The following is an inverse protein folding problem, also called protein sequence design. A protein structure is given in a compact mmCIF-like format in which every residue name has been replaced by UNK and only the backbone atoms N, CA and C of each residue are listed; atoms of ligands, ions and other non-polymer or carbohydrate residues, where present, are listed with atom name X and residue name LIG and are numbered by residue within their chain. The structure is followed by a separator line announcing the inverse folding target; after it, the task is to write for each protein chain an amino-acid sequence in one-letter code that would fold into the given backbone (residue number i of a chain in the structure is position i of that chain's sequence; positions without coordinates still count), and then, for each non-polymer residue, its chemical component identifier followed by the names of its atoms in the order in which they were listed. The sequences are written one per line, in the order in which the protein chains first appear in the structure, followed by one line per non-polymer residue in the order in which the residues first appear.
data_IF_143690896528
#
_entry.id   IF_143690896528
#
_cell.length_a   1.000
_cell.length_b   1.000
_cell.length_c   1.000
_cell.angle_alpha   90.00
_cell.angle_beta   90.00
_cell.angle_gamma   90.00
#
_symmetry.space_group_name_H-M   'P 1'
#
loop_
_entity.id
_entity.type
_entity.pdbx_description
1 polymer ?
#
# COMPACT_ATOMS: atom_id res chain seq x y z
N UNK A 1 22.70 8.73 -70.44
CA UNK A 1 22.42 9.60 -71.68
C UNK A 1 20.75 9.84 -72.00
N UNK A 2 20.10 10.58 -71.60
CA UNK A 2 19.68 10.88 -70.65
C UNK A 2 18.40 10.49 -69.73
N UNK A 3 17.86 10.19 -68.39
CA UNK A 3 16.16 10.52 -67.69
C UNK A 3 16.14 11.57 -67.25
N UNK A 4 14.81 12.16 -67.73
CA UNK A 4 14.03 12.88 -67.23
C UNK A 4 12.31 12.54 -66.92
N UNK A 5 12.16 12.42 -65.49
CA UNK A 5 10.63 13.50 -65.04
C UNK A 5 10.53 13.35 -63.63
N UNK A 6 10.92 14.80 -63.11
CA UNK A 6 9.41 15.53 -62.28
C UNK A 6 8.81 14.75 -60.93
N UNK A 7 9.25 15.70 -59.60
CA UNK A 7 7.80 15.94 -59.04
C UNK A 7 8.73 16.78 -57.64
N UNK A 8 8.26 17.91 -57.34
CA UNK A 8 7.96 18.87 -56.77
C UNK A 8 7.84 18.38 -54.86
N UNK A 9 8.37 19.40 -54.57
CA UNK A 9 7.53 20.14 -53.47
C UNK A 9 7.43 19.20 -52.18
N UNK A 10 8.27 19.70 -51.04
CA UNK A 10 7.62 19.52 -49.61
C UNK A 10 8.71 20.77 -48.98
N UNK A 11 8.33 21.93 -48.58
CA UNK A 11 9.31 23.05 -47.90
C UNK A 11 8.43 22.63 -46.43
N UNK A 12 9.46 21.37 -45.49
CA UNK A 12 8.68 21.49 -44.18
C UNK A 12 9.25 22.37 -43.54
N UNK A 13 9.34 23.53 -43.07
CA UNK A 13 9.21 24.67 -41.84
C UNK A 13 9.85 23.70 -40.70
N UNK A 14 11.33 23.59 -40.27
CA UNK A 14 11.77 23.05 -39.20
C UNK A 14 11.23 23.98 -38.00
N UNK A 15 11.06 24.40 -37.43
CA UNK A 15 10.72 25.13 -36.41
C UNK A 15 11.22 24.25 -34.97
N UNK A 16 12.52 24.45 -34.67
CA UNK A 16 13.69 24.15 -33.68
C UNK A 16 12.79 24.63 -32.47
N UNK A 17 12.37 24.05 -31.23
CA UNK A 17 11.97 24.64 -30.03
C UNK A 17 12.98 24.79 -29.13
N UNK A 18 13.01 26.42 -29.19
CA UNK A 18 14.35 26.94 -28.52
C UNK A 18 13.68 26.70 -26.84
N UNK A 19 13.90 26.05 -26.06
CA UNK A 19 14.12 25.95 -24.47
C UNK A 19 14.24 24.69 -23.86
N UNK A 20 14.97 24.22 -23.02
CA UNK A 20 15.09 23.08 -22.60
C UNK A 20 14.33 22.91 -21.35
N UNK A 21 13.02 22.55 -21.36
CA UNK A 21 11.96 22.44 -20.73
C UNK A 21 11.18 21.30 -21.44
N UNK A 22 11.64 20.02 -21.72
CA UNK A 22 10.79 18.83 -22.22
C UNK A 22 9.85 18.78 -21.32
N UNK A 23 8.63 18.26 -22.24
CA UNK A 23 7.56 18.04 -21.56
C UNK A 23 7.81 17.23 -20.00
N UNK A 24 6.95 17.86 -18.98
CA UNK A 24 6.96 16.92 -17.97
C UNK A 24 6.50 15.58 -18.35
N UNK A 25 6.94 14.71 -18.37
CA UNK A 25 6.21 12.72 -18.56
C UNK A 25 6.66 12.56 -17.36
N UNK A 26 6.07 12.37 -16.32
CA UNK A 26 5.84 11.70 -15.22
C UNK A 26 5.74 10.41 -16.01
N UNK A 27 6.77 9.33 -16.07
CA UNK A 27 6.79 7.79 -16.30
C UNK A 27 5.44 7.35 -16.02
N UNK A 28 4.37 7.21 -16.27
CA UNK A 28 2.77 6.56 -15.78
C UNK A 28 3.70 5.10 -15.31
N UNK A 29 4.27 4.76 -16.07
CA UNK A 29 5.07 3.37 -15.65
C UNK A 29 4.85 3.23 -13.85
N UNK A 30 5.44 4.13 -13.47
CA UNK A 30 6.44 4.10 -12.24
C UNK A 30 5.48 4.84 -11.51
N UNK A 31 4.51 5.51 -11.62
CA UNK A 31 3.29 6.25 -10.44
C UNK A 31 2.49 5.03 -9.89
N UNK A 32 1.72 3.81 -10.94
CA UNK A 32 1.31 2.50 -10.25
C UNK A 32 2.57 1.66 -9.66
N UNK A 33 3.46 1.71 -9.68
CA UNK A 33 4.61 0.88 -8.85
C UNK A 33 5.00 0.91 -7.35
N UNK A 34 4.93 2.73 -7.19
CA UNK A 34 5.26 2.93 -5.64
C UNK A 34 3.69 2.61 -4.85
N UNK A 35 2.52 2.68 -5.05
CA UNK A 35 1.50 2.98 -4.56
C UNK A 35 1.33 1.48 -2.88
N UNK A 36 1.67 -0.12 -3.50
CA UNK A 36 2.25 -0.99 -2.03
C UNK A 36 3.59 0.19 -0.84
N UNK A 37 4.55 0.86 -1.59
CA UNK A 37 5.42 1.70 -0.89
C UNK A 37 4.56 3.29 0.42
N UNK A 38 3.60 3.88 -0.45
CA UNK A 38 2.52 4.99 -0.16
C UNK A 38 1.62 4.32 1.09
N UNK A 39 0.82 3.43 0.36
CA UNK A 39 -0.13 2.35 1.62
C UNK A 39 0.64 2.38 2.84
N UNK A 40 1.82 1.26 2.64
CA UNK A 40 2.52 1.00 4.06
C UNK A 40 3.03 1.99 5.09
N UNK A 41 3.42 2.98 4.01
CA UNK A 41 3.99 4.40 4.40
C UNK A 41 2.85 5.21 5.27
N UNK A 42 1.79 5.30 4.59
CA UNK A 42 0.69 5.78 5.41
C UNK A 42 0.12 4.56 6.67
N UNK A 43 0.29 3.59 6.60
CA UNK A 43 -0.39 3.00 7.67
C UNK A 43 0.42 3.35 8.91
N UNK A 44 2.05 3.03 8.78
CA UNK A 44 2.89 2.94 9.25
C UNK A 44 2.83 4.60 10.15
N UNK A 45 2.85 5.76 9.37
CA UNK A 45 2.82 6.95 9.61
C UNK A 45 1.16 6.97 11.04
N UNK A 46 0.21 6.72 10.17
CA UNK A 46 -0.63 6.67 11.40
C UNK A 46 -0.39 5.60 12.58
N UNK A 47 -0.15 4.66 12.43
CA UNK A 47 0.32 3.59 13.60
C UNK A 47 1.43 4.61 15.04
N UNK A 48 1.82 5.14 14.63
CA UNK A 48 2.96 6.42 15.01
C UNK A 48 2.36 7.51 15.94
N UNK A 49 1.10 8.14 14.77
CA UNK A 49 0.42 8.60 15.30
C UNK A 49 -0.44 8.47 16.36
N UNK A 50 -1.23 7.46 16.20
CA UNK A 50 -2.01 6.88 16.81
C UNK A 50 -2.02 6.46 18.45
N UNK A 51 -0.22 6.33 17.90
CA UNK A 51 0.43 5.61 19.47
C UNK A 51 0.55 6.70 20.38
N UNK A 52 1.61 7.88 19.48
CA UNK A 52 1.62 9.10 20.61
C UNK A 52 0.26 9.65 20.91
N UNK A 53 -1.02 9.65 20.28
CA UNK A 53 -2.18 10.14 20.90
C UNK A 53 -2.85 9.09 21.97
N UNK A 54 -2.24 8.32 21.75
CA UNK A 54 -2.84 7.00 23.35
C UNK A 54 -1.86 7.39 24.44
N UNK A 55 -0.49 7.60 23.93
CA UNK A 55 0.40 7.57 25.16
C UNK A 55 0.12 9.24 25.59
N UNK A 56 -0.44 10.26 25.25
CA UNK A 56 -0.24 11.54 25.98
C UNK A 56 -2.22 12.17 25.86
N UNK A 57 -2.59 11.84 24.54
CA UNK A 57 -3.76 12.52 24.25
C UNK A 57 -5.04 11.82 24.72
N UNK A 58 -5.03 10.33 24.87
CA UNK A 58 -6.02 9.58 24.84
C UNK A 58 -6.62 9.25 26.62
N UNK A 59 -7.50 9.83 27.20
CA UNK A 59 -7.96 9.71 28.42
C UNK A 59 -9.11 8.89 28.60
N UNK A 60 -8.90 7.51 28.85
CA UNK A 60 -10.21 6.50 28.69
C UNK A 60 -9.77 5.36 29.61
N UNK A 61 -10.85 4.82 30.56
CA UNK A 61 -10.62 3.29 31.47
C UNK A 61 -9.76 2.49 30.80
N UNK A 62 -8.95 2.12 31.82
CA UNK A 62 -7.36 1.42 31.58
C UNK A 62 -7.90 -0.20 30.93
N UNK A 63 -9.28 -0.43 30.52
CA UNK A 63 -9.13 -1.72 29.76
C UNK A 63 -9.66 -1.23 28.23
N UNK A 64 -10.31 0.10 28.28
CA UNK A 64 -9.86 0.60 27.19
C UNK A 64 -8.68 1.20 26.17
N UNK A 65 -8.25 1.54 26.93
CA UNK A 65 -6.33 1.56 26.99
C UNK A 65 -5.56 0.31 26.19
N UNK A 66 -6.08 -0.77 26.95
CA UNK A 66 -5.15 -2.22 26.48
C UNK A 66 -6.19 -2.06 25.26
N UNK A 67 -6.96 -1.98 24.97
CA UNK A 67 -7.85 -2.07 23.29
C UNK A 67 -6.94 -1.26 22.06
N UNK A 68 -6.24 -0.01 22.69
CA UNK A 68 -5.70 0.85 21.83
C UNK A 68 -4.41 0.53 21.73
N UNK A 69 -3.67 -0.03 22.32
CA UNK A 69 -2.28 -0.37 22.42
C UNK A 69 -2.65 -1.28 21.92
N UNK A 70 -3.39 -2.72 21.73
CA UNK A 70 -3.39 -3.26 21.17
C UNK A 70 -3.77 -3.17 19.26
N UNK A 71 -4.69 -2.36 18.93
CA UNK A 71 -4.48 -1.77 17.70
C UNK A 71 -3.15 -1.54 17.04
N UNK A 72 -2.81 -0.05 18.22
CA UNK A 72 -1.18 -0.27 17.93
C UNK A 72 -0.37 -0.62 17.10
N UNK A 73 -0.08 -1.35 18.13
CA UNK A 73 1.00 -2.46 18.10
C UNK A 73 0.56 -3.71 16.60
N UNK A 74 -0.73 -3.92 16.19
CA UNK A 74 -1.02 -4.94 15.17
C UNK A 74 -0.64 -3.49 14.12
N UNK A 75 -0.84 -2.74 14.08
CA UNK A 75 -0.95 -1.63 12.98
C UNK A 75 0.33 -1.43 12.96
N UNK A 76 1.29 -1.14 13.52
CA UNK A 76 3.05 -0.61 13.62
C UNK A 76 3.49 -2.00 12.60
N UNK A 77 3.18 -3.34 13.69
CA UNK A 77 3.80 -4.41 13.20
C UNK A 77 3.56 -4.99 11.70
N UNK A 78 1.91 -5.08 11.05
CA UNK A 78 1.57 -4.97 9.94
C UNK A 78 1.96 -4.34 8.90
N UNK A 79 2.22 -2.37 9.12
CA UNK A 79 2.70 -1.94 8.35
C UNK A 79 3.97 -1.90 8.24
N UNK A 80 5.07 -2.26 9.34
CA UNK A 80 6.34 -2.71 8.85
C UNK A 80 6.37 -3.96 7.95
N UNK A 81 5.48 -4.80 7.93
CA UNK A 81 5.75 -5.84 6.40
C UNK A 81 4.95 -5.51 5.42
N UNK A 82 3.97 -4.90 5.49
CA UNK A 82 3.38 -4.58 4.46
C UNK A 82 4.79 -3.30 3.55
N UNK A 83 5.32 -2.51 4.54
CA UNK A 83 6.93 -1.56 3.69
C UNK A 83 7.85 -2.58 3.25
N UNK A 84 8.23 -3.86 4.08
CA UNK A 84 9.02 -5.44 3.62
C UNK A 84 8.58 -5.07 2.12
N UNK A 85 7.22 -5.78 2.06
CA UNK A 85 7.00 -6.57 0.98
C UNK A 85 7.06 -6.02 -0.41
N UNK A 86 6.78 -4.24 0.29
CA UNK A 86 6.38 -3.47 -1.41
C UNK A 86 7.10 -3.23 -2.50
N UNK A 87 8.22 -3.74 -2.32
CA UNK A 87 9.21 -4.26 -3.44
C UNK A 87 9.22 -5.54 -4.10
N UNK A 88 8.22 -6.53 -3.44
CA UNK A 88 8.02 -8.00 -3.96
C UNK A 88 6.12 -7.48 -3.82
N UNK A 89 5.62 -6.73 -4.42
CA UNK A 89 4.30 -6.53 -4.43
C UNK A 89 3.57 -7.67 -5.68
N UNK A 90 3.99 -7.81 -6.59
CA UNK A 90 3.77 -8.38 -7.61
C UNK A 90 3.62 -9.85 -7.36
N UNK A 91 4.65 -10.21 -6.64
CA UNK A 91 4.92 -11.89 -6.00
C UNK A 91 3.71 -11.98 -4.59
N UNK A 92 3.78 -11.38 -4.10
CA UNK A 92 3.10 -11.60 -2.58
C UNK A 92 1.82 -10.72 -2.70
N UNK A 93 0.82 -10.21 -3.91
CA UNK A 93 -0.14 -9.52 -3.80
C UNK A 93 -1.42 -9.60 -3.27
N UNK A 94 -1.66 -10.95 -3.05
CA UNK A 94 -3.09 -11.28 -2.26
C UNK A 94 -2.49 -11.19 -0.69
N UNK A 95 -1.57 -11.62 -0.01
CA UNK A 95 -1.26 -11.49 0.71
C UNK A 95 -0.87 -9.99 1.82
N UNK A 96 -0.64 -9.21 0.57
CA UNK A 96 -0.52 -7.90 1.20
C UNK A 96 -1.86 -6.87 0.67
N UNK A 97 -2.73 -7.29 0.24
CA UNK A 97 -3.94 -6.98 -0.07
C UNK A 97 -4.51 -7.37 1.31
N UNK A 98 -4.26 -8.81 1.63
CA UNK A 98 -5.59 -9.22 2.84
C UNK A 98 -4.34 -9.03 4.17
N UNK A 99 -3.38 -8.08 4.68
CA UNK A 99 -2.83 -7.74 5.12
C UNK A 99 -3.32 -6.59 5.67
N UNK A 100 -3.23 -5.57 4.50
CA UNK A 100 -3.59 -4.38 5.05
C UNK A 100 -5.10 -4.10 5.04
N UNK A 101 -6.33 -5.52 4.45
CA UNK A 101 -7.73 -5.34 4.84
C UNK A 101 -7.51 -5.48 5.77
N UNK A 102 -7.03 -7.12 6.25
CA UNK A 102 -7.27 -7.25 7.93
C UNK A 102 -6.87 -6.65 8.98
N UNK A 103 -5.85 -5.37 8.38
CA UNK A 103 -5.84 -4.63 9.64
C UNK A 103 -6.40 -3.81 9.88
N UNK A 104 -6.96 -2.88 8.67
CA UNK A 104 -8.37 -2.04 8.61
C UNK A 104 -9.67 -2.50 9.44
N UNK A 105 -10.07 -3.61 9.29
CA UNK A 105 -11.01 -4.73 10.29
C UNK A 105 -10.31 -4.64 11.79
N UNK A 106 -9.20 -5.18 11.96
CA UNK A 106 -8.64 -5.52 13.03
C UNK A 106 -8.49 -4.47 13.75
N UNK A 107 -7.67 -3.59 13.53
CA UNK A 107 -7.04 -2.23 14.53
C UNK A 107 -8.48 -1.23 14.17
N UNK A 108 -8.60 -0.59 12.90
CA UNK A 108 -9.89 0.27 13.22
C UNK A 108 -10.95 -0.14 13.69
N UNK A 109 -11.68 -1.15 13.71
CA UNK A 109 -12.24 -1.40 14.90
C UNK A 109 -11.88 -1.30 16.51
N UNK A 110 -11.00 -1.25 16.84
CA UNK A 110 -10.39 -0.99 17.94
C UNK A 110 -10.33 0.28 18.02
N UNK A 111 -9.84 0.80 17.40
CA UNK A 111 -9.52 2.09 17.44
C UNK A 111 -11.09 2.96 17.70
N UNK A 112 -12.08 2.74 16.67
CA UNK A 112 -13.30 3.52 16.31
C UNK A 112 -14.04 2.85 18.05
N UNK A 113 -14.36 1.48 18.32
CA UNK A 113 -14.69 0.72 19.63
C UNK A 113 -14.10 1.69 20.77
N UNK A 114 -13.03 2.08 21.17
CA UNK A 114 -12.71 3.53 21.69
C UNK A 114 -12.92 4.72 21.93
N UNK A 115 -13.23 5.43 21.03
CA UNK A 115 -13.80 6.60 20.36
C UNK A 115 -15.03 6.36 20.48
N UNK A 116 -15.38 5.43 21.21
CA UNK A 116 -17.04 5.26 21.43
C UNK A 116 -18.00 5.29 20.44
N UNK A 117 -17.54 4.83 19.17
CA UNK A 117 -18.59 3.88 18.46
C UNK A 117 -19.39 2.71 18.65
N UNK A 118 -20.25 2.49 18.24
CA UNK A 118 -21.26 1.38 18.85
C UNK A 118 -20.33 -0.11 18.72
N UNK A 119 -20.69 -0.94 20.25
CA UNK A 119 -20.01 -2.14 20.00
C UNK A 119 -20.43 -3.27 19.20
N UNK A 120 -20.52 -3.16 18.72
CA UNK A 120 -21.43 -3.82 17.09
C UNK A 120 -19.97 -3.52 16.04
N UNK A 121 -19.30 -2.29 15.80
CA UNK A 121 -18.31 -2.45 15.28
C UNK A 121 -17.07 -3.99 15.12
N UNK A 122 -16.96 -4.21 16.89
CA UNK A 122 -16.05 -5.08 17.59
C UNK A 122 -16.56 -6.01 16.87
N UNK A 123 -17.56 -6.52 16.51
CA UNK A 123 -18.11 -7.74 15.35
C UNK A 123 -17.01 -7.69 14.25
N UNK A 124 -16.34 -6.32 13.47
CA UNK A 124 -15.13 -7.04 12.44
C UNK A 124 -14.10 -7.33 13.29
N UNK A 125 -13.73 -7.26 14.20
CA UNK A 125 -12.49 -7.41 14.97
C UNK A 125 -11.72 -9.11 14.71
N UNK A 126 -12.65 -10.02 14.94
CA UNK A 126 -12.30 -11.44 14.43
C UNK A 126 -12.37 -11.70 12.72
N UNK A 127 -12.85 -10.82 12.58
CA UNK A 127 -13.14 -11.07 11.06
C UNK A 127 -11.66 -10.59 10.74
N UNK A 128 -11.67 -9.18 10.32
CA UNK A 128 -10.32 -8.85 10.57
C UNK A 128 -9.27 -9.72 10.82
N UNK A 129 -9.09 -10.16 12.29
CA UNK A 129 -7.77 -11.51 12.80
C UNK A 129 -7.68 -12.37 11.48
N UNK A 130 -9.03 -13.12 11.20
CA UNK A 130 -9.23 -14.19 10.63
C UNK A 130 -8.28 -13.91 9.38
N UNK A 131 -8.48 -12.93 8.62
CA UNK A 131 -7.57 -12.32 7.05
C UNK A 131 -6.79 -11.94 7.29
N UNK A 132 -6.15 -11.89 8.36
CA UNK A 132 -4.80 -11.75 8.88
C UNK A 132 -3.43 -12.91 8.84
N UNK A 133 -4.92 -13.73 9.71
CA UNK A 133 -4.02 -15.41 9.97
C UNK A 133 -4.11 -15.67 8.07
N UNK A 134 -5.32 -15.89 7.32
CA UNK A 134 -5.15 -16.07 6.10
C UNK A 134 -3.76 -15.56 5.71
N UNK A 135 -3.98 -14.21 5.39
CA UNK A 135 -3.17 -13.45 4.81
C UNK A 135 -1.02 -13.72 4.97
N UNK A 136 -0.85 -13.81 6.34
CA UNK A 136 -0.03 -15.00 6.77
C UNK A 136 0.75 -16.41 6.24
N UNK A 137 -0.67 -16.92 6.05
CA UNK A 137 -0.76 -17.88 5.72
C UNK A 137 -0.16 -18.15 3.89
N UNK A 138 -0.91 -17.62 3.42
CA UNK A 138 -0.69 -17.07 2.09
C UNK A 138 0.85 -16.42 1.64
N UNK A 139 1.50 -15.73 2.19
CA UNK A 139 3.13 -15.63 1.96
C UNK A 139 3.95 -16.56 2.17
N UNK A 140 3.65 -17.25 3.28
CA UNK A 140 4.22 -18.55 3.49
C UNK A 140 4.15 -19.64 2.59
N UNK A 141 2.77 -19.92 2.28
CA UNK A 141 2.86 -20.91 0.61
C UNK A 141 3.58 -20.02 -0.32
N UNK A 142 3.30 -19.50 -0.68
CA UNK A 142 3.58 -18.42 -1.65
C UNK A 142 5.24 -18.51 -1.64
N UNK A 143 5.78 -18.35 -0.91
CA UNK A 143 7.27 -18.62 -0.48
C UNK A 143 7.97 -20.17 -1.22
N UNK A 144 6.88 -20.99 -0.21
CA UNK A 144 7.62 -22.03 -0.49
C UNK A 144 7.26 -22.99 -2.11
N UNK A 145 5.77 -22.52 -2.24
CA UNK A 145 5.44 -23.19 -3.94
C UNK A 145 6.67 -22.32 -4.85
N UNK A 146 7.41 -21.44 -4.58
CA UNK A 146 8.15 -20.86 -5.84
C UNK A 146 9.67 -21.44 -5.44
N UNK A 147 9.51 -22.52 -4.92
CA UNK A 147 10.86 -23.38 -4.56
C UNK A 147 10.82 -24.78 -5.56
N UNK A 148 9.87 -24.98 -6.32
CA UNK A 148 9.53 -26.45 -6.64
C UNK A 148 10.53 -26.05 -8.18
N UNK A 149 11.16 -27.22 -8.09
CA UNK A 149 12.21 -27.04 -9.41
C UNK A 149 11.35 -27.09 -10.63
N UNK A 150 11.41 -26.68 -11.81
CA UNK A 150 11.13 -27.36 -13.07
C UNK A 150 11.71 -28.19 -13.53
N UNK A 151 11.19 -29.49 -14.01
CA UNK A 151 11.51 -30.95 -13.84
C UNK A 151 11.34 -30.86 -15.55
#
# INVERSE_FOLDING_TARGET
MPGRLQRAGKWTLTIAPSSGSGPFTMNESKQWSDFPTCLAALLGFGAVALGAYGAHGLRVAPELHVMWEKAVQYQMVHSAVLLALASRFQRYAVGFAGLALGLLFFSGSLYLYVLGFSPAILKLTPVGGTILLLSWISLAWQALWSRKPKD
#
